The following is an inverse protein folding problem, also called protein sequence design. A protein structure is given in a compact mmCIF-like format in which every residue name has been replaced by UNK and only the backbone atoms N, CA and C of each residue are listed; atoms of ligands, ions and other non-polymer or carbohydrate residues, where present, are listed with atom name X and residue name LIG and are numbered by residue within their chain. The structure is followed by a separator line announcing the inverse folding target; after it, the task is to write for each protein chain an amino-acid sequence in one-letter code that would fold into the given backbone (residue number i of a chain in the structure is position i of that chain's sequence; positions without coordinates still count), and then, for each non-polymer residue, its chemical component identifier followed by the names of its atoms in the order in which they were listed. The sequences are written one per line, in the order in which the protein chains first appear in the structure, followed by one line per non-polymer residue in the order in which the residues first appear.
data_IF_381601202019
#
_entry.id   IF_381601202019
#
_cell.length_a   1.000
_cell.length_b   1.000
_cell.length_c   1.000
_cell.angle_alpha   90.00
_cell.angle_beta   90.00
_cell.angle_gamma   90.00
#
_symmetry.space_group_name_H-M   'P 1'
#
loop_
_entity.id
_entity.type
_entity.pdbx_description
1 polymer ?
#
# COMPACT_ATOMS: atom_id res chain seq x y z
N UNK A 1 -11.45 -13.28 11.37
CA UNK A 1 -10.03 -12.94 11.97
C UNK A 1 -9.79 -14.45 12.25
N UNK A 2 -8.50 -14.33 11.89
CA UNK A 2 -7.45 -16.00 11.96
C UNK A 2 -6.62 -15.99 13.26
N UNK A 3 -7.34 -16.47 14.39
CA UNK A 3 -6.75 -16.17 15.66
C UNK A 3 -6.16 -18.01 16.17
N UNK A 4 -5.34 -18.01 16.55
CA UNK A 4 -4.53 -19.34 17.41
C UNK A 4 -6.06 -20.03 18.34
N UNK A 5 -6.52 -20.81 18.37
CA UNK A 5 -7.62 -21.35 19.06
C UNK A 5 -7.09 -20.81 20.87
N UNK A 6 -8.18 -20.17 21.36
CA UNK A 6 -8.14 -20.02 22.67
C UNK A 6 -7.76 -18.49 23.07
N UNK A 7 -7.39 -17.31 21.86
CA UNK A 7 -6.87 -16.15 21.39
C UNK A 7 -7.98 -15.25 21.20
N UNK A 8 -7.59 -14.16 21.44
CA UNK A 8 -7.11 -13.75 22.61
C UNK A 8 -7.74 -14.03 24.16
N UNK A 9 -6.30 -13.87 24.96
CA UNK A 9 -6.47 -14.15 26.65
C UNK A 9 -6.52 -13.27 27.14
N UNK A 10 -7.82 -13.02 28.06
CA UNK A 10 -7.89 -11.65 28.79
C UNK A 10 -6.71 -11.44 30.00
N UNK A 11 -5.99 -9.92 29.74
CA UNK A 11 -5.20 -10.03 30.26
C UNK A 11 -3.32 -10.57 29.88
N UNK A 12 -3.99 -11.27 29.09
CA UNK A 12 -2.33 -11.52 28.40
C UNK A 12 -0.95 -10.91 27.69
N UNK A 13 -1.86 -9.48 27.61
CA UNK A 13 -0.93 -8.41 26.63
C UNK A 13 -1.76 -7.80 25.93
N UNK A 14 -1.59 -6.54 25.33
CA UNK A 14 -2.31 -5.65 24.39
C UNK A 14 -1.88 -5.43 23.23
N UNK A 15 -0.63 -5.94 22.65
CA UNK A 15 -0.42 -6.28 21.37
C UNK A 15 -0.68 -7.56 20.50
N UNK A 16 -1.06 -7.10 18.96
CA UNK A 16 -1.35 -8.43 17.96
C UNK A 16 -0.12 -8.93 17.74
N UNK A 17 0.40 -10.15 17.80
CA UNK A 17 1.28 -10.71 16.91
C UNK A 17 1.07 -12.48 16.33
N UNK A 18 1.44 -12.52 15.08
CA UNK A 18 1.28 -13.26 14.41
C UNK A 18 2.68 -14.89 14.67
N UNK A 19 2.13 -15.71 14.65
CA UNK A 19 2.83 -17.05 14.99
C UNK A 19 3.20 -17.92 13.41
N UNK A 20 4.27 -17.37 13.88
CA UNK A 20 5.13 -18.24 12.66
C UNK A 20 5.58 -19.87 12.59
N UNK A 21 5.57 -20.54 13.86
CA UNK A 21 6.34 -21.83 13.20
C UNK A 21 5.14 -22.95 13.62
N UNK A 22 4.01 -23.10 14.44
CA UNK A 22 3.41 -24.41 14.92
C UNK A 22 1.91 -23.68 13.54
N UNK A 23 1.56 -22.80 14.42
CA UNK A 23 -0.16 -22.17 13.61
C UNK A 23 0.32 -21.19 13.18
N UNK A 24 0.84 -21.01 12.01
CA UNK A 24 1.69 -20.51 10.98
C UNK A 24 0.51 -19.32 10.74
N UNK A 25 0.74 -18.27 10.51
CA UNK A 25 -0.46 -17.19 9.86
C UNK A 25 -1.15 -17.00 10.96
N UNK A 26 -1.81 -17.63 12.07
CA UNK A 26 -2.66 -17.03 13.26
C UNK A 26 -2.02 -16.31 13.96
N UNK A 27 -3.19 -15.18 14.33
CA UNK A 27 -3.09 -13.95 15.50
C UNK A 27 -2.84 -14.84 16.89
N UNK A 28 -2.75 -13.85 17.96
CA UNK A 28 -2.64 -13.91 19.24
C UNK A 28 -2.40 -12.74 19.35
N UNK A 29 -2.48 -12.35 20.82
CA UNK A 29 -2.50 -10.75 21.82
C UNK A 29 -1.35 -12.20 22.87
N UNK A 30 -0.29 -10.16 23.01
CA UNK A 30 1.13 -10.80 23.88
C UNK A 30 1.50 -9.37 24.16
N UNK A 31 2.25 -9.47 25.32
CA UNK A 31 3.04 -8.10 25.65
C UNK A 31 3.95 -7.87 24.47
N UNK A 32 3.58 -5.80 24.87
CA UNK A 32 4.00 -5.36 23.69
C UNK A 32 5.47 -4.82 23.90
N UNK A 33 6.00 -5.44 25.29
CA UNK A 33 7.06 -5.20 25.38
C UNK A 33 8.28 -6.43 24.76
N UNK A 34 7.43 -7.74 24.30
CA UNK A 34 8.22 -8.91 24.18
C UNK A 34 9.15 -8.26 22.62
N UNK A 35 10.82 -8.66 22.89
CA UNK A 35 11.30 -8.73 21.48
C UNK A 35 11.09 -9.30 20.71
N UNK A 36 9.98 -8.91 19.75
CA UNK A 36 9.63 -10.10 18.52
C UNK A 36 10.24 -9.03 17.10
N UNK A 37 10.29 -9.76 16.13
CA UNK A 37 10.34 -9.58 14.73
C UNK A 37 9.02 -8.53 14.04
N UNK A 38 9.17 -7.42 13.71
CA UNK A 38 7.97 -6.74 13.30
C UNK A 38 7.66 -7.25 11.91
N UNK A 39 6.15 -7.39 11.84
CA UNK A 39 5.34 -6.77 10.60
C UNK A 39 5.01 -5.35 10.35
N UNK A 40 5.74 -4.76 9.02
CA UNK A 40 5.35 -3.41 9.13
C UNK A 40 4.05 -4.11 7.90
N UNK A 41 3.52 -2.90 8.47
CA UNK A 41 1.61 -2.76 7.81
C UNK A 41 2.05 -1.30 7.59
N UNK A 42 1.40 -1.34 6.06
CA UNK A 42 1.50 0.24 5.87
C UNK A 42 0.23 0.92 7.17
N UNK A 43 0.60 2.54 7.18
CA UNK A 43 -0.04 3.32 7.80
C UNK A 43 -1.68 3.28 7.14
N UNK A 44 -2.74 3.09 7.77
CA UNK A 44 -4.48 3.29 7.64
C UNK A 44 -4.42 4.64 7.05
N UNK A 45 -5.12 4.69 5.47
CA UNK A 45 -4.90 5.86 5.20
C UNK A 45 -6.04 7.28 5.85
N UNK A 46 -5.98 6.99 7.05
CA UNK A 46 -6.54 8.20 7.82
C UNK A 46 -5.88 9.18 8.40
N UNK A 47 -4.20 8.77 8.43
CA UNK A 47 -3.18 9.94 9.04
C UNK A 47 -2.57 10.56 7.68
N UNK A 48 -3.48 9.82 6.32
CA UNK A 48 -2.75 11.32 5.01
C UNK A 48 -4.09 11.51 4.26
N UNK A 49 -3.87 13.01 3.92
CA UNK A 49 -5.40 13.34 3.37
C UNK A 49 -5.45 13.07 2.32
N UNK A 50 -6.93 13.02 2.02
CA UNK A 50 -6.80 11.57 0.64
C UNK A 50 -6.34 12.04 -0.67
N UNK A 51 -5.19 11.57 -1.19
CA UNK A 51 -4.43 11.66 -2.38
C UNK A 51 -5.33 11.80 -3.01
N UNK A 52 -6.52 12.66 -3.28
CA UNK A 52 -7.50 12.95 -4.91
C UNK A 52 -6.21 12.95 -5.73
N UNK A 53 -6.63 11.73 -6.57
CA UNK A 53 -5.66 11.95 -7.92
C UNK A 53 -5.41 12.83 -8.92
N UNK A 54 -6.18 13.73 -8.63
CA UNK A 54 -6.21 14.55 -9.10
C UNK A 54 -4.92 16.14 -8.85
N UNK A 55 -4.20 15.94 -8.96
CA UNK A 55 -3.01 17.12 -9.09
C UNK A 55 -1.91 17.38 -7.38
N UNK A 56 -1.80 16.12 -7.11
CA UNK A 56 -0.74 16.21 -6.23
C UNK A 56 0.71 16.02 -7.01
N UNK A 57 1.24 17.39 -6.81
CA UNK A 57 2.42 17.56 -7.03
C UNK A 57 3.76 16.34 -6.36
N UNK A 58 3.82 15.66 -7.39
CA UNK A 58 4.51 13.96 -7.22
C UNK A 58 6.32 14.90 -7.78
N UNK A 59 6.96 14.55 -6.49
CA UNK A 59 8.35 14.92 -6.56
C UNK A 59 8.63 13.60 -6.56
N UNK A 60 9.72 14.13 -6.93
CA UNK A 60 11.21 12.99 -7.19
C UNK A 60 11.55 12.48 -5.69
N UNK A 61 11.50 10.80 -5.48
CA UNK A 61 11.55 10.38 -4.43
C UNK A 61 10.11 9.29 -4.04
N UNK A 62 8.76 10.28 -4.40
CA UNK A 62 7.83 10.06 -3.88
C UNK A 62 7.25 8.47 -4.39
N UNK A 63 6.31 7.92 -3.19
CA UNK A 63 5.57 6.92 -3.55
C UNK A 63 4.45 7.18 -3.50
N UNK A 64 4.21 6.82 -5.18
CA UNK A 64 2.83 6.81 -6.01
C UNK A 64 1.68 6.07 -5.24
N UNK A 65 0.46 5.90 -4.81
CA UNK A 65 -0.17 5.14 -4.87
C UNK A 65 -1.66 4.96 -5.49
N UNK A 66 -2.15 4.22 -6.04
CA UNK A 66 -3.81 3.67 -6.26
C UNK A 66 -4.56 4.29 -4.85
N UNK A 67 -6.18 5.23 -5.02
CA UNK A 67 -6.73 5.38 -4.00
C UNK A 67 -7.68 3.97 -3.43
N UNK A 68 -7.67 3.94 -2.54
CA UNK A 68 -7.68 2.73 -1.53
C UNK A 68 -7.13 1.37 -1.11
N UNK A 69 -5.39 1.69 -2.25
CA UNK A 69 -4.59 1.15 -1.79
C UNK A 69 -3.98 0.71 -0.21
N UNK A 70 -3.92 -0.22 0.75
CA UNK A 70 -3.62 -1.99 0.26
C UNK A 70 -5.46 -2.44 -0.04
N UNK A 71 -6.39 -1.79 0.17
CA UNK A 71 -7.79 -2.53 0.82
C UNK A 71 -8.61 -2.45 -0.32
N UNK A 72 -8.64 -1.49 -1.20
CA UNK A 72 -9.71 -1.17 -2.55
C UNK A 72 -8.90 -0.84 -3.70
N UNK A 73 -9.04 -1.15 -5.13
CA UNK A 73 -8.55 -0.53 -6.13
C UNK A 73 -9.34 -0.21 -6.92
N UNK A 74 -10.99 -0.39 -7.02
CA UNK A 74 -11.78 0.09 -7.58
C UNK A 74 -12.05 1.62 -8.22
N UNK A 75 -11.27 2.43 -7.29
CA UNK A 75 -11.01 3.79 -7.76
C UNK A 75 -10.39 3.69 -9.22
N UNK A 76 -10.45 4.14 -10.25
CA UNK A 76 -9.43 5.10 -11.62
C UNK A 76 -8.85 6.12 -11.42
N UNK A 77 -7.88 6.37 -11.53
CA UNK A 77 -6.89 7.63 -11.37
C UNK A 77 -5.81 7.75 -12.16
N UNK A 78 -5.34 8.96 -12.62
CA UNK A 78 -5.25 9.43 -13.77
C UNK A 78 -4.03 10.63 -12.44
N UNK A 79 -2.30 9.92 -12.59
CA UNK A 79 -0.93 11.45 -11.99
C UNK A 79 -0.46 11.69 -13.07
N UNK A 80 -0.22 12.99 -13.20
CA UNK A 80 0.92 13.94 -14.32
C UNK A 80 2.00 14.17 -13.60
N UNK A 81 3.21 13.09 -13.87
CA UNK A 81 4.37 13.70 -14.06
C UNK A 81 4.90 14.22 -14.08
N UNK A 82 5.57 15.56 -13.74
CA UNK A 82 6.15 16.83 -14.48
C UNK A 82 7.81 17.08 -13.84
N UNK A 83 8.33 16.83 -14.76
CA UNK A 83 10.13 17.57 -14.15
C UNK A 83 10.30 18.86 -14.97
N UNK A 84 11.27 19.03 -14.57
CA UNK A 84 11.81 20.55 -15.37
C UNK A 84 12.71 20.26 -17.07
N UNK A 85 12.29 21.03 -17.78
CA UNK A 85 12.96 20.89 -19.30
C UNK A 85 14.21 20.37 -19.37
N UNK A 86 14.45 19.41 -19.97
CA UNK A 86 15.61 19.21 -20.25
C UNK A 86 16.03 17.82 -19.47
N UNK A 87 15.30 17.34 -18.41
CA UNK A 87 15.27 16.30 -17.26
C UNK A 87 14.30 14.69 -18.37
N UNK A 88 13.97 13.77 -17.93
CA UNK A 88 13.16 12.64 -17.96
C UNK A 88 12.67 12.22 -16.74
N UNK A 89 11.53 11.54 -17.07
CA UNK A 89 10.79 11.12 -15.62
C UNK A 89 11.34 9.34 -15.74
N UNK A 90 11.55 9.38 -14.50
CA UNK A 90 11.44 7.32 -14.28
C UNK A 90 10.48 7.26 -13.43
N UNK A 91 10.20 5.60 -13.50
CA UNK A 91 9.11 5.31 -12.59
C UNK A 91 9.54 3.60 -12.42
N UNK A 92 9.67 3.84 -11.20
CA UNK A 92 9.68 2.25 -10.81
C UNK A 92 8.43 1.52 -10.09
N UNK A 93 8.16 0.30 -10.68
CA UNK A 93 7.04 -0.32 -10.44
C UNK A 93 7.22 -0.96 -9.39
N UNK A 94 6.74 -0.89 -7.76
CA UNK A 94 7.99 -1.76 -6.65
C UNK A 94 6.44 -2.78 -6.31
N UNK A 95 4.99 -2.56 -6.52
CA UNK A 95 3.87 -3.66 -6.57
C UNK A 95 2.82 -3.13 -7.80
N UNK A 96 2.48 -4.39 -8.86
CA UNK A 96 1.30 -4.05 -9.02
C UNK A 96 0.37 -5.68 -8.95
N UNK A 97 -0.87 -5.38 -8.46
CA UNK A 97 -2.10 -5.97 -8.30
C UNK A 97 -2.76 -5.76 -9.45
N UNK A 98 -3.29 -6.20 -10.17
CA UNK A 98 -4.28 -5.98 -11.32
C UNK A 98 -4.83 -7.22 -11.73
N UNK A 99 -6.35 -7.19 -11.86
CA UNK A 99 -7.13 -8.00 -12.31
C UNK A 99 -6.81 -8.30 -13.97
N UNK A 100 -6.54 -9.62 -14.49
CA UNK A 100 -6.28 -9.48 -16.02
C UNK A 100 -7.66 -9.41 -17.08
N UNK A 101 -8.65 -9.46 -16.50
CA UNK A 101 -9.93 -9.22 -17.42
C UNK A 101 -10.23 -7.71 -17.55
N UNK A 102 -10.10 -6.56 -16.57
CA UNK A 102 -10.54 -5.26 -16.63
C UNK A 102 -9.58 -4.00 -16.30
N UNK A 103 -8.78 -4.46 -15.37
CA UNK A 103 -7.65 -3.81 -14.41
C UNK A 103 -6.88 -3.35 -15.31
N UNK A 104 -6.34 -1.83 -15.60
CA UNK A 104 -5.22 -1.31 -16.21
C UNK A 104 -4.68 -0.70 -15.78
N UNK A 105 -3.10 -0.62 -16.26
CA UNK A 105 -2.22 0.44 -15.41
C UNK A 105 -1.42 0.65 -16.78
N UNK A 106 -1.63 2.40 -17.18
CA UNK A 106 -1.42 2.61 -18.28
C UNK A 106 0.05 3.90 -18.11
N UNK A 107 0.70 3.73 -19.02
CA UNK A 107 1.53 5.36 -18.94
C UNK A 107 2.24 5.56 -20.53
N UNK A 108 1.11 7.00 -20.16
CA UNK A 108 0.82 7.83 -21.62
C UNK A 108 2.27 8.73 -21.55
N UNK A 109 2.54 9.20 -23.09
CA UNK A 109 3.72 10.22 -22.69
C UNK A 109 2.93 11.47 -22.87
N UNK A 110 3.25 12.54 -22.24
CA UNK A 110 2.26 13.90 -22.49
C UNK A 110 1.48 14.00 -21.21
N UNK A 111 0.31 15.54 -21.26
CA UNK A 111 -0.42 15.63 -20.55
C UNK A 111 -1.96 15.20 -20.82
N UNK A 112 -2.23 15.07 -22.28
CA UNK A 112 -3.12 15.11 -22.52
C UNK A 112 -3.68 13.89 -23.83
N UNK A 113 -2.99 12.36 -23.52
CA UNK A 113 -3.37 11.54 -24.50
C UNK A 113 -2.13 10.91 -25.48
N UNK A 114 -0.93 11.05 -25.14
CA UNK A 114 -0.38 10.89 -26.13
C UNK A 114 0.33 9.81 -26.27
N UNK A 115 1.43 9.11 -26.81
CA UNK A 115 1.75 7.49 -27.04
C UNK A 115 1.81 7.21 -25.58
N UNK A 116 1.20 5.37 -26.10
CA UNK A 116 1.18 4.76 -24.90
C UNK A 116 2.58 3.89 -24.80
N UNK A 117 3.55 3.86 -23.48
CA UNK A 117 4.61 2.91 -23.53
C UNK A 117 4.68 2.19 -23.52
#
# INVERSE_FOLDING_TARGET
THYIPGFPINGYGDCLVMETADSKGQWANNDCSAKLPFVCSWKPYTDSPPQTCLGASIKEGDIVRTPGYPVDASTFCDFFLKVQSGKLVEIEVLVLEANTCCDHFIIEEGSFGGNKI
#
